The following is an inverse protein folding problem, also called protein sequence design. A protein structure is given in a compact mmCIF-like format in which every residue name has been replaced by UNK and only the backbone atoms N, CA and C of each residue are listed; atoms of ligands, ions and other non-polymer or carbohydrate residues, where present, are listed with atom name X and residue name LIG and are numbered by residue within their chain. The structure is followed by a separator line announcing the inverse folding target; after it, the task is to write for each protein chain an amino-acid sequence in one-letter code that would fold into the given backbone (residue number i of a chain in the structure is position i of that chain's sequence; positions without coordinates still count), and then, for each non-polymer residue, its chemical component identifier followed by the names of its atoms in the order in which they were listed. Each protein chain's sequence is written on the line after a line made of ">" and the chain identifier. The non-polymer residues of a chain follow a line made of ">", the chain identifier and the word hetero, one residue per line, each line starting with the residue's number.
data_IF_769605398476
#
_entry.id   IF_769605398476
#
_cell.length_a   1.000
_cell.length_b   1.000
_cell.length_c   1.000
_cell.angle_alpha   90.00
_cell.angle_beta   90.00
_cell.angle_gamma   90.00
#
_symmetry.space_group_name_H-M   'P 1'
#
loop_
_entity.id
_entity.type
_entity.pdbx_description
1 polymer ?
#
# COMPACT_ATOMS: atom_id res chain seq x y z
N UNK A 1 4.06 3.50 31.45
CA UNK A 1 3.50 4.61 30.52
C UNK A 1 3.50 4.48 28.85
N UNK A 2 2.63 4.63 28.06
CA UNK A 2 2.80 4.20 26.57
C UNK A 2 3.47 5.89 26.24
N UNK A 3 4.32 5.90 25.76
CA UNK A 3 5.21 7.14 25.35
C UNK A 3 4.38 7.79 23.79
N UNK A 4 4.76 8.47 23.53
CA UNK A 4 4.43 9.25 21.51
C UNK A 4 4.53 8.40 20.41
N UNK A 5 5.88 7.77 20.59
CA UNK A 5 5.85 7.22 19.30
C UNK A 5 5.82 5.85 19.40
N UNK A 6 5.23 5.08 20.52
CA UNK A 6 4.32 3.85 20.61
C UNK A 6 2.96 3.95 20.04
N UNK A 7 2.06 5.33 20.41
CA UNK A 7 0.88 5.80 20.08
C UNK A 7 0.70 5.94 18.60
N UNK A 8 1.99 6.53 17.94
CA UNK A 8 2.30 6.59 16.36
C UNK A 8 2.56 5.59 16.12
N UNK A 9 3.30 4.45 16.21
CA UNK A 9 3.59 3.32 15.65
C UNK A 9 1.81 2.58 15.49
N UNK A 10 1.39 2.35 16.77
CA UNK A 10 0.29 1.62 16.96
C UNK A 10 -0.58 1.80 15.58
N UNK A 11 -1.03 3.27 15.87
CA UNK A 11 -1.60 4.05 14.76
C UNK A 11 -1.37 3.40 13.22
N UNK A 12 -0.22 3.21 12.41
CA UNK A 12 0.36 3.44 11.82
C UNK A 12 0.13 1.75 11.11
N UNK A 13 0.15 0.58 12.22
CA UNK A 13 0.15 -0.84 11.92
C UNK A 13 -1.02 -0.90 11.76
N UNK A 14 -2.17 -0.32 13.05
CA UNK A 14 -3.54 -0.78 12.51
C UNK A 14 -4.02 -0.56 11.03
N UNK A 15 -4.07 1.04 11.00
CA UNK A 15 -3.99 1.58 9.72
C UNK A 15 -3.99 0.50 8.41
N UNK A 16 -2.55 0.17 8.31
CA UNK A 16 -2.03 -0.49 7.09
C UNK A 16 -2.61 -2.00 7.64
N UNK A 17 -3.19 -2.54 8.64
CA UNK A 17 -3.66 -3.33 8.60
C UNK A 17 -5.20 -3.68 8.14
N UNK A 18 -5.63 -2.69 8.54
CA UNK A 18 -7.57 -2.43 7.64
C UNK A 18 -7.06 -2.05 6.27
N UNK A 19 -6.44 -1.36 5.72
CA UNK A 19 -5.75 -1.97 4.15
C UNK A 19 -5.62 -3.30 3.42
N UNK A 20 -4.70 -3.23 4.17
CA UNK A 20 -4.14 -5.09 3.79
C UNK A 20 -5.44 -5.94 3.82
N UNK A 21 -6.25 -5.68 4.89
CA UNK A 21 -7.31 -6.59 4.76
C UNK A 21 -8.73 -6.51 4.34
N UNK A 22 -8.85 -5.39 3.30
CA UNK A 22 -9.71 -5.04 2.27
C UNK A 22 -9.71 -6.45 1.04
N UNK A 23 -11.16 -7.10 0.88
CA UNK A 23 -10.83 -7.78 -0.27
C UNK A 23 -10.55 -7.65 -1.39
N UNK A 24 -10.58 -6.41 -2.21
CA UNK A 24 -10.44 -5.68 -3.07
C UNK A 24 -8.76 -5.42 -3.21
N UNK A 25 -8.08 -5.13 -4.17
CA UNK A 25 -6.83 -5.04 -4.60
C UNK A 25 -6.93 -2.85 -4.23
N UNK A 26 -6.44 -2.33 -3.90
CA UNK A 26 -5.83 -1.10 -3.12
C UNK A 26 -3.92 -0.94 -3.94
N UNK A 27 -4.21 0.42 -4.77
CA UNK A 27 -3.31 0.78 -4.87
C UNK A 27 -3.27 2.08 -4.06
N UNK A 28 -2.50 3.07 -3.78
CA UNK A 28 -2.67 4.77 -3.94
C UNK A 28 -1.27 5.24 -4.16
N UNK A 29 -1.95 6.09 -4.90
CA UNK A 29 -0.53 7.34 -5.99
C UNK A 29 -0.29 8.87 -5.40
N UNK A 30 0.86 9.29 -5.40
CA UNK A 30 0.99 10.40 -5.03
C UNK A 30 -0.03 11.30 -6.11
N UNK A 31 0.63 12.76 -6.34
CA UNK A 31 0.20 13.61 -7.19
C UNK A 31 0.72 13.57 -8.50
N UNK A 32 1.84 12.88 -8.45
CA UNK A 32 2.68 12.56 -9.87
C UNK A 32 2.60 11.31 -10.45
N UNK A 33 1.37 10.48 -9.67
CA UNK A 33 1.15 9.26 -10.34
C UNK A 33 1.36 8.37 -10.04
N UNK A 34 2.91 8.38 -8.91
CA UNK A 34 3.72 7.37 -8.84
C UNK A 34 2.78 6.53 -7.29
N UNK A 35 3.44 4.75 -7.54
CA UNK A 35 2.70 4.28 -6.44
C UNK A 35 3.34 3.95 -5.09
N UNK A 36 2.69 4.85 -4.42
CA UNK A 36 3.29 5.10 -2.92
C UNK A 36 2.77 3.47 -2.02
N UNK A 37 1.69 3.11 -2.18
CA UNK A 37 0.89 2.11 -1.38
C UNK A 37 0.43 0.32 -2.50
N UNK A 38 1.06 -0.50 -1.95
CA UNK A 38 0.30 -1.87 -3.03
C UNK A 38 0.11 -2.76 -1.33
N UNK A 39 -1.64 -3.01 -1.28
CA UNK A 39 -1.92 -3.98 -0.15
C UNK A 39 -1.54 -5.18 -0.76
N UNK A 40 -2.07 -6.35 0.03
CA UNK A 40 -1.39 -7.64 0.01
C UNK A 40 -2.62 -8.48 -1.17
N UNK A 41 -3.72 -7.60 -1.44
CA UNK A 41 -4.64 -8.04 -2.53
C UNK A 41 -4.35 -7.85 -3.67
N UNK A 42 -3.54 -6.69 -3.86
CA UNK A 42 -3.31 -6.66 -4.90
C UNK A 42 -2.43 -7.19 -5.44
N UNK A 43 -1.07 -7.72 -4.85
CA UNK A 43 -0.50 -8.65 -5.10
C UNK A 43 -0.66 -10.26 -5.69
N UNK A 44 -1.90 -10.50 -4.73
CA UNK A 44 -2.78 -11.88 -5.13
C UNK A 44 -3.50 -11.60 -6.44
N UNK A 45 -4.14 -10.66 -6.84
CA UNK A 45 -5.09 -10.18 -7.94
C UNK A 45 -3.88 -10.10 -9.30
N UNK A 46 -2.78 -9.71 -9.10
CA UNK A 46 -1.76 -9.07 -10.47
C UNK A 46 -0.52 -9.82 -10.33
N UNK A 47 -0.29 -10.18 -9.26
CA UNK A 47 1.01 -10.93 -9.26
C UNK A 47 2.36 -10.34 -8.84
N UNK A 48 1.90 -8.87 -9.02
CA UNK A 48 3.34 -8.54 -8.68
C UNK A 48 3.21 -7.66 -7.37
N UNK A 49 4.67 -8.28 -6.86
CA UNK A 49 5.20 -7.46 -5.46
C UNK A 49 5.22 -6.24 -5.26
N UNK A 50 5.26 -5.54 -4.15
CA UNK A 50 5.32 -3.90 -3.73
C UNK A 50 6.55 -3.45 -4.42
N UNK A 51 7.51 -3.94 -4.16
CA UNK A 51 9.06 -3.82 -4.33
C UNK A 51 9.12 -3.45 -6.10
N UNK A 52 8.06 -4.45 -7.14
CA UNK A 52 7.57 -4.36 -8.33
C UNK A 52 7.34 -2.85 -8.90
N UNK A 53 6.35 -2.29 -7.97
CA UNK A 53 5.84 -1.16 -8.36
C UNK A 53 5.80 -0.16 -7.58
N UNK A 54 6.47 -0.33 -6.74
CA UNK A 54 6.71 1.41 -5.62
C UNK A 54 7.78 2.07 -6.47
N UNK A 55 6.90 3.48 -6.33
CA UNK A 55 8.10 4.34 -7.16
C UNK A 55 7.89 4.68 -8.70
N UNK A 56 7.14 3.53 -9.83
CA UNK A 56 6.71 3.62 -11.18
C UNK A 56 5.28 4.09 -11.17
N UNK A 57 5.58 5.19 -11.82
CA UNK A 57 3.69 5.59 -12.61
C UNK A 57 2.78 4.79 -12.67
N UNK A 58 1.32 5.08 -12.20
CA UNK A 58 0.53 3.73 -12.16
C UNK A 58 -0.03 3.65 -13.75
N UNK A 59 -0.02 4.56 -14.54
CA UNK A 59 0.15 5.05 -15.88
C UNK A 59 0.88 3.74 -16.91
N UNK A 60 2.01 3.32 -16.47
CA UNK A 60 2.83 2.42 -17.05
C UNK A 60 2.50 1.06 -17.30
N UNK A 61 1.49 0.53 -17.85
CA UNK A 61 0.96 -0.78 -17.98
C UNK A 61 1.31 -1.59 -16.92
N UNK A 62 1.12 -1.54 -15.76
CA UNK A 62 1.56 -2.15 -14.55
C UNK A 62 0.10 -3.04 -14.53
N UNK A 63 -1.10 -2.60 -14.97
CA UNK A 63 -2.15 -2.89 -14.64
C UNK A 63 -3.53 -2.50 -16.32
N UNK A 64 -3.06 -4.22 -16.41
CA UNK A 64 -4.52 -4.23 -17.86
C UNK A 64 -5.48 -5.09 -17.75
#
# INVERSE_FOLDING_TARGET
>A
MENKLTSIKKNIDFRRGLLNNLNDGLLLVDKNKKIIFWNKKARKITGYNESDVINKSCSDSILI
#
